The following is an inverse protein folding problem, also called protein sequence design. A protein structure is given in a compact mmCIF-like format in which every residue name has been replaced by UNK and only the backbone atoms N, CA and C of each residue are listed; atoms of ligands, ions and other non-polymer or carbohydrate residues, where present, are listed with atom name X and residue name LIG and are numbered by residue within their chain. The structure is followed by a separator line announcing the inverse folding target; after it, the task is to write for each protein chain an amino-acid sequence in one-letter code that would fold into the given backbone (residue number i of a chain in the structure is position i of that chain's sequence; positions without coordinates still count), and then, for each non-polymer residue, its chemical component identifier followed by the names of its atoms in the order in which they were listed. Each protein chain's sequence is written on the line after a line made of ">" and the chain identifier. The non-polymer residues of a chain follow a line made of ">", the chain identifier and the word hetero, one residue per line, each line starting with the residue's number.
data_IF_105765761768
#
_entry.id   IF_105765761768
#
_cell.length_a   1.000
_cell.length_b   1.000
_cell.length_c   1.000
_cell.angle_alpha   90.00
_cell.angle_beta   90.00
_cell.angle_gamma   90.00
#
_symmetry.space_group_name_H-M   'P 1'
#
loop_
_entity.id
_entity.type
_entity.pdbx_description
1 polymer ?
#
# COMPACT_ATOMS: atom_id res chain seq x y z
N UNK A 1 -16.69 -5.04 31.56
CA UNK A 1 -16.85 -4.74 30.35
C UNK A 1 -17.96 -4.31 30.03
N UNK A 2 -19.25 -4.43 30.12
CA UNK A 2 -20.39 -3.35 29.69
C UNK A 2 -20.15 -2.18 29.12
N UNK A 3 -19.38 -1.33 30.42
CA UNK A 3 -19.36 0.33 29.92
C UNK A 3 -18.16 0.65 28.86
N UNK A 4 -17.88 -0.17 28.68
CA UNK A 4 -16.54 0.01 27.61
C UNK A 4 -17.01 -0.07 26.64
N UNK A 5 -17.64 -1.27 26.03
CA UNK A 5 -18.39 -1.68 24.76
C UNK A 5 -19.74 -0.62 24.47
N UNK A 6 -20.30 -0.25 25.64
CA UNK A 6 -21.28 1.08 25.13
C UNK A 6 -20.75 2.52 24.88
N UNK A 7 -19.43 2.50 25.21
CA UNK A 7 -18.69 3.88 24.94
C UNK A 7 -18.23 4.14 23.46
N UNK A 8 -17.57 2.41 23.14
CA UNK A 8 -16.63 2.61 21.56
C UNK A 8 -18.02 1.96 20.37
N UNK A 9 -19.16 1.45 20.75
CA UNK A 9 -20.23 1.08 19.94
C UNK A 9 -21.20 1.84 19.69
N UNK A 10 -21.85 2.05 20.78
CA UNK A 10 -23.04 2.64 20.79
C UNK A 10 -23.01 4.01 20.72
N UNK A 11 -22.30 4.90 21.78
CA UNK A 11 -21.87 6.31 20.94
C UNK A 11 -21.98 6.56 19.43
N UNK A 12 -20.30 5.54 18.57
CA UNK A 12 -20.60 6.29 17.54
C UNK A 12 -21.35 5.81 16.21
N UNK A 13 -22.37 4.51 16.81
CA UNK A 13 -23.54 4.06 16.12
C UNK A 13 -24.91 5.38 16.00
N UNK A 14 -24.79 5.32 16.89
CA UNK A 14 -25.82 7.08 17.33
C UNK A 14 -25.40 7.89 16.98
N UNK A 15 -24.56 8.26 17.09
CA UNK A 15 -24.26 9.64 15.87
C UNK A 15 -24.25 9.35 14.42
N UNK A 16 -24.02 8.04 14.00
CA UNK A 16 -23.88 7.71 12.80
C UNK A 16 -25.81 7.75 12.41
N UNK A 17 -26.36 7.11 12.92
CA UNK A 17 -27.94 6.67 12.89
C UNK A 17 -28.28 8.39 13.11
N UNK A 18 -27.97 9.20 13.85
CA UNK A 18 -28.74 10.53 13.76
C UNK A 18 -27.93 11.43 12.67
N UNK A 19 -26.90 11.45 12.48
CA UNK A 19 -26.39 11.59 11.26
C UNK A 19 -27.13 11.61 9.85
N UNK A 20 -27.77 10.22 9.51
CA UNK A 20 -28.25 9.76 9.24
C UNK A 20 -30.09 10.43 8.83
N UNK A 21 -30.52 10.26 9.92
CA UNK A 21 -31.77 10.91 9.97
C UNK A 21 -31.65 12.57 9.85
N UNK A 22 -30.89 12.96 10.11
CA UNK A 22 -30.30 15.01 9.72
C UNK A 22 -30.18 15.13 7.98
N UNK A 23 -29.18 14.25 7.66
CA UNK A 23 -29.32 14.03 6.09
C UNK A 23 -30.47 13.70 5.43
N UNK A 24 -30.86 12.89 5.39
CA UNK A 24 -32.38 11.80 5.31
C UNK A 24 -33.28 13.24 5.17
N UNK A 25 -33.55 13.41 6.32
CA UNK A 25 -34.59 14.87 6.55
C UNK A 25 -34.21 16.46 5.77
N UNK A 26 -33.14 16.55 5.90
CA UNK A 26 -32.70 17.46 4.49
C UNK A 26 -32.82 17.55 3.44
N UNK A 27 -32.51 16.22 2.67
CA UNK A 27 -32.73 15.86 1.37
C UNK A 27 -34.54 15.56 1.18
N UNK A 28 -35.59 15.32 1.86
CA UNK A 28 -36.50 15.17 1.95
C UNK A 28 -37.38 16.97 1.38
N UNK A 29 -36.97 17.53 2.44
CA UNK A 29 -37.03 18.85 2.47
C UNK A 29 -36.78 19.68 1.55
N UNK A 30 -35.57 19.72 1.10
CA UNK A 30 -34.88 20.26 -0.38
C UNK A 30 -35.79 20.07 -1.56
N UNK A 31 -35.95 18.21 -1.56
CA UNK A 31 -37.23 18.25 -2.66
C UNK A 31 -38.11 18.59 -2.98
N UNK A 32 -39.15 18.49 -1.51
CA UNK A 32 -40.31 19.16 -1.15
C UNK A 32 -40.46 20.62 -2.02
N UNK A 33 -39.42 21.11 -1.54
CA UNK A 33 -39.25 22.60 -1.12
C UNK A 33 -38.92 23.18 -2.88
N UNK A 34 -37.91 22.15 -3.60
CA UNK A 34 -38.07 22.49 -4.95
C UNK A 34 -38.82 21.84 -5.71
N UNK A 35 -39.97 20.90 -5.27
CA UNK A 35 -40.65 20.12 -6.34
C UNK A 35 -42.29 21.22 -5.97
N UNK A 36 -42.39 22.00 -4.88
CA UNK A 36 -43.36 22.94 -4.43
C UNK A 36 -42.82 24.25 -6.04
N UNK A 37 -41.69 24.75 -6.16
CA UNK A 37 -41.43 25.83 -6.90
C UNK A 37 -41.92 25.03 -8.36
N UNK A 38 -41.19 24.22 -8.41
CA UNK A 38 -41.25 23.69 -10.17
C UNK A 38 -42.59 23.49 -10.51
N UNK A 39 -43.45 22.50 -9.85
CA UNK A 39 -44.89 22.36 -10.01
C UNK A 39 -46.03 22.07 -8.49
N UNK A 40 -46.56 23.56 -8.73
CA UNK A 40 -47.36 23.58 -7.67
C UNK A 40 -48.61 23.20 -7.29
N UNK A 41 -48.97 22.34 -8.27
CA UNK A 41 -50.16 21.35 -7.89
C UNK A 41 -49.85 19.59 -7.75
N UNK A 42 -48.51 19.64 -6.88
CA UNK A 42 -47.77 18.32 -6.53
C UNK A 42 -47.93 18.22 -5.21
N UNK A 43 -48.51 16.97 -4.99
CA UNK A 43 -49.11 16.63 -3.64
C UNK A 43 -47.78 15.84 -2.84
N UNK A 44 -46.97 14.90 -3.37
CA UNK A 44 -45.96 14.24 -1.92
C UNK A 44 -44.68 13.56 -3.34
N UNK A 45 -43.75 14.16 -2.73
CA UNK A 45 -42.19 13.57 -3.79
C UNK A 45 -42.57 11.86 -2.97
N UNK A 46 -43.08 11.45 -2.10
CA UNK A 46 -42.93 10.08 -1.67
C UNK A 46 -43.71 8.92 -2.73
N UNK A 47 -44.69 9.55 -3.67
CA UNK A 47 -45.43 9.09 -4.48
C UNK A 47 -45.21 8.91 -5.53
N UNK A 48 -43.62 9.08 -6.06
CA UNK A 48 -43.12 9.16 -7.12
C UNK A 48 -41.87 7.57 -7.57
N UNK A 49 -42.96 7.09 -8.21
CA UNK A 49 -42.34 6.01 -8.81
C UNK A 49 -40.72 5.52 -9.17
N UNK A 50 -40.01 6.68 -9.80
CA UNK A 50 -39.40 6.66 -9.69
C UNK A 50 -38.59 6.72 -8.52
N UNK A 51 -38.64 7.08 -7.48
CA UNK A 51 -37.92 7.47 -6.22
C UNK A 51 -38.00 5.42 -5.75
N UNK A 52 -39.15 4.89 -5.95
CA UNK A 52 -38.46 3.35 -5.68
C UNK A 52 -37.86 2.90 -6.26
N UNK A 53 -37.79 3.02 -7.80
CA UNK A 53 -36.55 2.28 -8.66
C UNK A 53 -35.42 3.02 -8.14
N UNK A 54 -35.50 3.92 -7.72
CA UNK A 54 -33.66 4.64 -7.31
C UNK A 54 -33.41 3.89 -5.44
N UNK A 55 -34.58 3.93 -5.11
CA UNK A 55 -34.23 3.20 -3.87
C UNK A 55 -33.81 1.81 -3.94
N UNK A 56 -34.64 0.69 -4.67
CA UNK A 56 -34.34 -0.43 -5.25
C UNK A 56 -32.84 -0.85 -5.40
N UNK A 57 -32.60 0.20 -6.49
CA UNK A 57 -31.27 0.34 -6.95
C UNK A 57 -30.04 0.07 -6.14
N UNK A 58 -30.48 1.40 -5.04
CA UNK A 58 -29.17 1.71 -3.71
C UNK A 58 -29.03 0.91 -2.80
N UNK A 59 -30.52 -0.18 -2.62
CA UNK A 59 -30.06 -1.29 -1.80
C UNK A 59 -29.57 -2.00 -2.37
N UNK A 60 -29.66 -2.33 -3.87
CA UNK A 60 -28.82 -3.43 -4.68
C UNK A 60 -28.01 -3.07 -4.53
N UNK A 61 -27.09 -2.06 -5.08
CA UNK A 61 -25.86 -1.90 -4.72
C UNK A 61 -25.45 -2.05 -3.49
N UNK A 62 -25.59 -1.38 -2.16
CA UNK A 62 -25.41 -1.73 -0.85
C UNK A 62 -25.01 -2.96 -0.47
N UNK A 63 -26.44 -4.23 -1.00
CA UNK A 63 -26.00 -5.79 -1.19
C UNK A 63 -24.97 -6.16 -1.80
N UNK A 64 -24.89 -5.56 -3.17
CA UNK A 64 -23.69 -5.96 -3.64
C UNK A 64 -22.46 -5.98 -2.96
N UNK A 65 -22.37 -4.81 -2.33
CA UNK A 65 -20.95 -4.38 -1.80
C UNK A 65 -20.97 -4.77 -0.38
N UNK A 66 -21.99 -4.83 0.49
CA UNK A 66 -22.36 -5.91 1.39
C UNK A 66 -21.24 -7.54 1.06
N UNK A 67 -22.38 -7.93 0.32
CA UNK A 67 -22.05 -9.59 -0.08
C UNK A 67 -20.00 -9.77 -0.20
N UNK A 68 -19.65 -8.29 -1.16
CA UNK A 68 -18.38 -8.19 -1.49
C UNK A 68 -17.23 -8.19 -0.38
N UNK A 69 -18.02 -7.61 0.54
CA UNK A 69 -17.26 -7.34 1.53
C UNK A 69 -17.45 -8.60 3.10
N UNK A 70 -18.16 -9.14 3.37
CA UNK A 70 -18.64 -10.15 4.04
C UNK A 70 -18.08 -11.75 3.45
N UNK A 71 -17.49 -11.92 2.28
CA UNK A 71 -16.74 -13.05 1.82
C UNK A 71 -15.17 -13.19 2.65
N UNK A 72 -15.46 -14.72 2.52
CA UNK A 72 -13.87 -15.20 3.21
C UNK A 72 -12.96 -14.72 1.86
N UNK A 73 -11.51 -13.63 2.44
CA UNK A 73 -10.78 -13.28 1.34
C UNK A 73 -10.16 -14.65 0.66
N UNK A 74 -10.12 -14.35 -0.21
CA UNK A 74 -9.64 -15.45 -1.85
C UNK A 74 -10.76 -16.01 -2.58
N UNK A 75 -11.50 -15.51 -2.43
CA UNK A 75 -12.98 -16.32 -2.96
C UNK A 75 -13.01 -15.86 -4.87
N UNK A 76 -12.16 -14.93 -5.06
CA UNK A 76 -12.50 -13.80 -6.45
C UNK A 76 -11.49 -14.27 -7.81
N UNK A 77 -10.97 -15.23 -7.64
CA UNK A 77 -9.68 -15.94 -8.32
C UNK A 77 -8.61 -14.63 -8.92
N UNK A 78 -8.80 -14.06 -10.04
CA UNK A 78 -7.74 -13.07 -10.94
C UNK A 78 -8.40 -11.45 -10.26
N UNK A 79 -9.74 -11.19 -9.57
CA UNK A 79 -9.74 -9.93 -9.01
C UNK A 79 -9.73 -10.02 -7.63
N UNK A 80 -9.23 -11.17 -7.24
CA UNK A 80 -8.73 -11.04 -5.75
C UNK A 80 -6.87 -11.39 -5.32
N UNK A 81 -6.37 -11.63 -7.02
CA UNK A 81 -4.99 -11.02 -7.14
C UNK A 81 -4.77 -9.77 -6.19
N UNK A 82 -4.00 -9.78 -5.07
CA UNK A 82 -3.37 -8.94 -4.14
C UNK A 82 -2.58 -7.97 -5.30
N UNK A 83 -3.27 -6.85 -5.80
CA UNK A 83 -2.38 -5.44 -6.01
C UNK A 83 -1.51 -5.26 -4.30
N UNK A 84 -0.42 -5.83 -4.23
CA UNK A 84 0.13 -5.51 -3.50
C UNK A 84 0.40 -4.26 -3.08
N UNK A 85 -0.80 -3.04 -2.38
CA UNK A 85 -0.89 -1.80 -1.67
C UNK A 85 -0.02 -2.21 -0.28
N UNK A 86 1.34 -1.71 -0.08
CA UNK A 86 1.97 -2.06 1.18
C UNK A 86 0.88 -1.88 2.29
N UNK A 87 1.10 -3.14 3.07
CA UNK A 87 0.48 -4.16 3.97
C UNK A 87 0.05 -3.02 5.40
N UNK A 88 0.39 -1.80 5.24
CA UNK A 88 0.31 -0.30 6.58
C UNK A 88 -0.48 0.47 6.10
N UNK A 89 -1.35 1.21 6.88
CA UNK A 89 -2.47 2.23 6.64
C UNK A 89 -1.86 3.18 6.25
N UNK A 90 -2.13 3.89 5.52
CA UNK A 90 -1.77 5.85 5.31
C UNK A 90 -1.68 6.75 7.12
N UNK A 91 -2.06 6.15 8.03
CA UNK A 91 -2.27 6.49 9.10
C UNK A 91 -1.17 5.66 10.34
N UNK A 92 -0.50 5.04 9.66
CA UNK A 92 0.07 4.39 10.41
C UNK A 92 1.75 4.76 11.27
N UNK A 93 1.59 4.76 13.03
CA UNK A 93 2.91 5.79 13.06
C UNK A 93 3.92 5.47 11.88
N UNK A 94 5.10 6.46 12.71
CA UNK A 94 6.29 6.39 12.07
C UNK A 94 6.81 5.26 12.84
N UNK A 95 7.68 4.23 11.61
CA UNK A 95 8.19 3.11 11.94
C UNK A 95 9.21 3.79 13.13
N UNK A 96 9.89 3.19 14.00
CA UNK A 96 10.88 3.23 15.04
C UNK A 96 12.37 3.63 14.33
N UNK A 97 13.05 4.84 14.41
CA UNK A 97 14.00 4.98 13.88
C UNK A 97 15.08 3.78 13.98
N UNK A 98 15.99 3.79 12.78
CA UNK A 98 17.18 2.76 12.82
C UNK A 98 17.91 2.84 14.04
N UNK A 99 18.14 2.02 14.43
CA UNK A 99 19.45 1.87 15.95
C UNK A 99 20.38 2.26 15.38
N UNK A 100 21.25 3.53 15.75
CA UNK A 100 22.61 3.94 16.10
C UNK A 100 23.83 2.97 15.64
N UNK A 101 23.66 2.14 16.68
CA UNK A 101 24.74 1.12 16.05
C UNK A 101 25.42 0.13 15.06
N UNK A 102 24.33 0.73 14.60
CA UNK A 102 24.13 -0.08 12.86
C UNK A 102 24.95 0.65 12.33
N UNK A 103 25.62 1.99 12.63
CA UNK A 103 26.46 3.49 12.08
C UNK A 103 28.08 3.71 12.50
N UNK A 104 28.43 2.11 13.12
CA UNK A 104 29.43 2.49 14.18
C UNK A 104 30.38 2.10 12.91
N UNK A 105 31.37 2.77 13.13
CA UNK A 105 32.97 2.67 12.31
C UNK A 105 33.02 3.65 11.04
N UNK A 106 34.08 4.03 10.20
CA UNK A 106 34.16 4.62 9.37
C UNK A 106 33.31 4.71 8.49
N UNK A 107 33.10 5.62 7.71
CA UNK A 107 31.56 5.13 6.58
C UNK A 107 32.65 4.84 5.40
N UNK A 108 31.86 4.08 4.79
CA UNK A 108 32.40 2.80 3.41
C UNK A 108 32.16 3.52 2.30
N UNK A 109 32.66 3.25 1.25
CA UNK A 109 32.41 3.35 -0.41
C UNK A 109 31.20 2.34 -1.13
N UNK A 110 30.75 2.90 -1.96
CA UNK A 110 29.61 1.83 -2.68
C UNK A 110 30.63 0.69 -2.79
N UNK A 111 31.56 0.59 -3.31
CA UNK A 111 32.52 -0.34 -3.67
C UNK A 111 32.94 -1.51 -2.46
N UNK A 112 32.35 -1.06 -1.26
CA UNK A 112 32.76 -1.76 0.13
C UNK A 112 31.29 -2.86 0.51
N UNK A 113 30.70 -3.16 -0.54
CA UNK A 113 29.55 -3.52 -0.52
C UNK A 113 29.71 -4.78 -1.35
N UNK A 114 29.05 -6.22 -0.45
CA UNK A 114 29.73 -7.32 -0.96
C UNK A 114 28.10 -8.40 -0.40
N UNK A 115 28.36 -9.09 -1.04
CA UNK A 115 27.31 -10.55 -0.36
C UNK A 115 27.08 -10.99 0.61
N UNK A 116 25.86 -10.56 1.66
CA UNK A 116 25.77 -10.96 3.19
C UNK A 116 25.53 -9.59 3.79
N UNK A 117 25.75 -8.32 3.24
CA UNK A 117 25.09 -6.72 3.47
C UNK A 117 23.79 -7.36 3.88
N UNK A 118 23.51 -6.40 5.17
CA UNK A 118 21.53 -6.12 5.17
C UNK A 118 21.59 -4.33 5.02
N UNK A 119 20.60 -3.97 3.79
CA UNK A 119 20.25 -3.23 3.34
C UNK A 119 18.91 -2.96 4.84
N UNK A 120 19.55 -1.56 5.05
CA UNK A 120 18.17 -0.92 5.65
C UNK A 120 17.60 0.29 5.20
N UNK A 121 16.35 -0.02 5.35
CA UNK A 121 15.50 1.59 5.19
C UNK A 121 15.16 2.23 6.33
N UNK A 122 14.57 3.19 5.87
CA UNK A 122 14.19 4.24 7.35
C UNK A 122 13.58 3.36 8.57
N UNK A 123 12.78 2.39 7.97
CA UNK A 123 11.38 1.81 8.76
C UNK A 123 12.32 0.38 9.46
N UNK A 124 13.78 0.19 9.16
CA UNK A 124 14.36 -1.16 9.75
C UNK A 124 15.39 -1.68 8.41
N UNK A 125 15.77 -2.87 8.66
CA UNK A 125 16.29 -3.84 8.10
C UNK A 125 15.23 -4.08 6.59
N UNK A 126 15.69 -3.92 5.30
CA UNK A 126 15.14 -4.59 4.51
C UNK A 126 14.92 -5.29 3.64
N UNK A 127 16.45 -5.76 3.39
CA UNK A 127 16.98 -7.23 2.08
C UNK A 127 18.51 -7.29 2.81
N UNK A 128 18.83 -8.35 2.44
CA UNK A 128 20.59 -8.85 2.32
C UNK A 128 20.51 -8.88 0.99
N UNK A 129 22.15 -8.46 0.82
CA UNK A 129 22.75 -8.44 -0.79
C UNK A 129 23.01 -10.01 -0.98
N UNK A 130 22.83 -10.02 -2.44
CA UNK A 130 23.10 -11.38 -2.92
C UNK A 130 24.08 -10.79 -4.05
N UNK A 131 23.85 -10.00 -4.94
CA UNK A 131 24.77 -9.62 -6.01
C UNK A 131 24.62 -8.10 -6.09
N UNK A 132 25.97 -7.70 -7.25
CA UNK A 132 25.88 -5.97 -7.43
C UNK A 132 26.14 -6.61 -8.91
N UNK A 133 24.59 -5.57 -9.45
CA UNK A 133 25.58 -5.59 -11.16
C UNK A 133 26.39 -4.72 -11.17
N UNK A 134 27.24 -4.42 -11.94
CA UNK A 134 27.93 -3.15 -12.59
C UNK A 134 27.14 -2.45 -13.40
N UNK A 135 27.10 -0.75 -13.51
CA UNK A 135 26.07 -0.14 -14.66
C UNK A 135 26.53 -0.33 -15.70
N UNK A 136 25.12 -0.67 -16.76
CA UNK A 136 25.65 -0.89 -18.35
C UNK A 136 24.86 0.30 -18.87
N UNK A 137 24.92 0.85 -19.77
CA UNK A 137 24.15 1.82 -20.84
C UNK A 137 22.91 1.13 -21.15
N UNK A 138 21.39 1.37 -20.69
CA UNK A 138 20.44 0.66 -21.71
C UNK A 138 19.66 1.47 -21.71
N UNK A 139 19.50 1.34 -23.45
CA UNK A 139 18.30 1.49 -24.02
C UNK A 139 18.23 3.58 -23.71
N UNK A 140 19.73 3.91 -23.39
CA UNK A 140 19.35 5.83 -23.87
C UNK A 140 19.42 6.43 -21.92
N UNK A 141 19.39 5.40 -21.13
CA UNK A 141 19.86 5.68 -19.55
C UNK A 141 20.66 4.98 -19.31
N UNK A 142 21.59 6.37 -18.49
CA UNK A 142 23.28 5.51 -18.04
C UNK A 142 22.45 5.54 -16.62
N UNK A 143 22.47 3.96 -16.23
CA UNK A 143 22.32 3.10 -15.13
C UNK A 143 23.89 3.02 -14.48
N UNK A 144 23.89 3.39 -12.90
CA UNK A 144 25.43 3.66 -12.82
C UNK A 144 25.31 2.13 -11.92
N UNK A 145 24.76 1.24 -11.54
CA UNK A 145 24.49 -0.13 -11.37
C UNK A 145 23.10 -0.40 -10.17
N UNK A 146 23.16 -1.83 -10.01
CA UNK A 146 22.19 -2.69 -9.43
C UNK A 146 22.56 -2.75 -8.37
N UNK A 147 21.81 -3.21 -6.85
CA UNK A 147 22.25 -4.13 -5.94
C UNK A 147 20.92 -5.13 -6.19
N UNK A 148 21.35 -6.49 -6.14
CA UNK A 148 20.33 -7.23 -6.29
C UNK A 148 20.24 -7.78 -4.50
N UNK A 149 19.12 -8.29 -4.17
CA UNK A 149 18.78 -8.26 -2.98
C UNK A 149 17.73 -9.13 -2.88
N UNK A 150 17.30 -10.02 -1.50
CA UNK A 150 16.63 -10.88 -0.94
C UNK A 150 15.85 -10.58 0.18
N UNK A 151 14.47 -9.93 0.03
CA UNK A 151 14.02 -8.89 1.00
C UNK A 151 14.28 -10.31 2.41
N UNK A 152 13.61 -9.30 3.42
CA UNK A 152 13.82 -10.11 4.64
C UNK A 152 12.58 -9.12 5.50
N UNK A 153 11.85 -10.34 6.77
CA UNK A 153 10.84 -9.86 7.48
C UNK A 153 9.29 -8.98 6.02
N UNK A 154 9.52 -9.66 5.62
CA UNK A 154 8.01 -9.27 5.23
C UNK A 154 8.27 -8.73 3.21
N UNK A 155 9.44 -8.19 3.68
CA UNK A 155 9.55 -7.57 2.19
C UNK A 155 9.67 -8.54 0.94
N UNK A 156 9.79 -8.14 -0.50
CA UNK A 156 9.53 -8.75 -1.47
C UNK A 156 10.34 -9.60 -1.70
N UNK A 157 10.13 -11.12 -2.04
CA UNK A 157 11.30 -11.96 -1.83
C UNK A 157 12.45 -11.58 -2.88
N UNK A 158 12.61 -10.61 -3.96
CA UNK A 158 13.45 -10.13 -5.11
C UNK A 158 13.35 -8.34 -4.90
N UNK A 159 14.83 -7.83 -4.81
CA UNK A 159 14.72 -6.40 -4.75
C UNK A 159 15.59 -6.19 -5.65
N UNK A 160 15.64 -5.12 -6.37
CA UNK A 160 16.36 -4.69 -7.73
C UNK A 160 16.65 -3.14 -6.96
N UNK A 161 17.85 -3.09 -6.75
CA UNK A 161 17.59 -1.38 -5.76
C UNK A 161 18.62 -1.20 -6.84
N UNK A 162 18.80 0.45 -7.40
CA UNK A 162 19.54 1.07 -7.95
C UNK A 162 20.09 1.63 -6.44
N UNK A 163 22.06 1.92 -7.31
CA UNK A 163 22.98 2.05 -6.36
C UNK A 163 23.01 3.74 -5.64
N UNK A 164 22.27 4.16 -6.91
CA UNK A 164 21.64 5.77 -6.22
C UNK A 164 21.00 5.73 -5.33
N UNK A 165 20.26 4.59 -4.91
CA UNK A 165 19.07 4.52 -3.52
C UNK A 165 20.04 4.69 -2.45
N UNK A 166 21.26 4.24 -1.96
CA UNK A 166 22.27 4.32 -1.27
C UNK A 166 22.79 5.24 -0.64
N UNK A 167 22.36 5.60 0.62
CA UNK A 167 23.04 6.88 1.24
C UNK A 167 24.84 6.30 2.16
N UNK A 168 24.77 5.60 2.64
CA UNK A 168 25.80 5.21 3.30
C UNK A 168 26.07 3.51 3.68
N UNK A 169 27.32 3.18 3.70
CA UNK A 169 27.80 1.83 3.43
C UNK A 169 28.82 1.76 5.30
N UNK A 170 28.80 1.13 5.64
CA UNK A 170 29.51 1.00 7.05
C UNK A 170 29.66 -0.82 7.13
N UNK A 171 31.36 -0.64 6.41
CA UNK A 171 31.66 -1.75 5.84
C UNK A 171 32.10 -3.12 7.76
N UNK A 172 32.60 -2.22 8.70
CA UNK A 172 32.43 -2.88 9.82
C UNK A 172 31.20 -3.64 10.54
N UNK A 173 29.77 -3.26 10.25
CA UNK A 173 28.83 -3.58 10.65
C UNK A 173 28.22 -4.12 9.59
N UNK A 174 28.72 -4.67 8.52
CA UNK A 174 27.76 -4.87 7.05
C UNK A 174 26.58 -4.28 7.02
N UNK A 175 26.35 -2.98 6.86
CA UNK A 175 24.95 -2.76 7.07
C UNK A 175 25.04 -1.36 6.04
N UNK A 176 24.24 -1.19 4.97
CA UNK A 176 23.81 0.00 3.93
C UNK A 176 22.84 0.51 4.37
N UNK A 177 22.96 1.95 4.04
CA UNK A 177 21.20 2.61 4.16
C UNK A 177 21.06 3.31 3.24
N UNK A 178 19.40 2.89 3.27
CA UNK A 178 19.25 3.15 1.53
C UNK A 178 17.50 5.00 2.00
N UNK A 179 17.63 5.38 0.88
CA UNK A 179 17.22 6.45 0.37
C UNK A 179 15.49 6.04 0.77
N UNK A 180 15.02 5.28 1.43
CA UNK A 180 13.60 4.68 1.09
C UNK A 180 13.59 4.80 2.95
N UNK A 181 11.60 4.84 2.33
CA UNK A 181 10.97 4.20 3.61
C UNK A 181 10.37 2.77 3.32
N UNK A 182 10.61 1.52 4.33
CA UNK A 182 10.75 0.33 3.62
C UNK A 182 9.47 -0.23 2.90
N UNK A 183 8.02 0.62 3.41
CA UNK A 183 7.02 0.12 2.51
C UNK A 183 6.83 1.26 1.07
N UNK A 184 8.29 2.05 0.81
CA UNK A 184 7.95 2.10 -0.70
C UNK A 184 9.06 1.26 -1.85
N UNK A 185 9.47 0.39 -1.65
CA UNK A 185 10.14 -0.72 -2.35
C UNK A 185 8.84 -1.11 -3.30
N UNK A 186 7.97 -0.47 -3.42
CA UNK A 186 7.07 -1.24 -4.69
C UNK A 186 6.71 0.11 -5.39
N UNK A 187 6.69 1.29 -4.47
CA UNK A 187 6.43 2.82 -5.19
C UNK A 187 7.76 3.17 -5.91
N UNK A 188 8.93 2.42 -5.64
CA UNK A 188 10.00 2.77 -6.38
C UNK A 188 10.44 1.82 -7.34
N UNK A 189 9.24 0.39 -7.93
CA UNK A 189 9.79 -0.56 -8.60
C UNK A 189 10.57 -1.06 -8.48
N UNK A 190 11.42 -1.52 -7.33
CA UNK A 190 12.41 -2.33 -6.78
C UNK A 190 12.19 -3.73 -6.46
N UNK A 191 10.78 -4.44 -7.17
CA UNK A 191 10.11 -5.49 -7.50
C UNK A 191 10.73 -5.97 -8.34
N UNK A 192 10.70 -5.20 -9.28
CA UNK A 192 10.67 -5.32 -11.04
C UNK A 192 12.42 -5.94 -11.28
N UNK A 193 12.39 -6.73 -12.12
CA UNK A 193 13.55 -6.93 -12.72
C UNK A 193 14.12 -5.87 -14.09
N UNK A 194 15.13 -4.94 -14.11
CA UNK A 194 15.50 -4.43 -15.38
C UNK A 194 14.97 -5.46 -16.61
N UNK A 195 14.33 -4.96 -17.69
CA UNK A 195 13.87 -5.25 -19.15
C UNK A 195 15.14 -6.07 -19.64
N UNK A 196 16.34 -5.68 -19.51
CA UNK A 196 17.52 -6.47 -20.34
C UNK A 196 17.52 -8.23 -19.03
N UNK A 197 17.15 -8.59 -18.03
CA UNK A 197 17.24 -9.16 -17.15
C UNK A 197 16.17 -10.15 -17.92
N UNK A 198 16.18 -11.07 -17.93
CA UNK A 198 15.14 -12.58 -18.53
C UNK A 198 15.44 -13.41 -17.51
N UNK A 199 14.72 -13.42 -16.43
CA UNK A 199 14.47 -14.52 -14.99
C UNK A 199 14.52 -15.72 -15.36
N UNK A 200 15.26 -16.93 -14.99
CA UNK A 200 15.08 -17.94 -14.98
C UNK A 200 14.14 -18.39 -14.24
N UNK A 201 12.69 -18.47 -14.45
CA UNK A 201 11.74 -18.78 -13.58
C UNK A 201 11.80 -20.04 -12.32
N UNK A 202 12.74 -20.93 -12.89
CA UNK A 202 12.79 -21.73 -11.96
C UNK A 202 13.79 -21.47 -10.46
N UNK A 203 14.75 -20.30 -10.46
CA UNK A 203 15.17 -20.44 -9.54
C UNK A 203 14.65 -18.89 -9.04
N UNK A 204 13.95 -18.52 -8.09
CA UNK A 204 13.99 -17.16 -7.94
C UNK A 204 14.39 -16.46 -6.56
N UNK A 205 15.89 -16.86 -5.85
CA UNK A 205 16.19 -16.79 -4.60
C UNK A 205 18.25 -17.48 -4.74
N UNK A 206 18.09 -17.79 -6.67
CA UNK A 206 19.87 -17.11 -7.15
C UNK A 206 19.86 -15.86 -7.59
N UNK A 207 20.76 -15.46 -7.53
CA UNK A 207 21.36 -14.40 -8.80
C UNK A 207 21.38 -15.35 -9.53
N UNK A 208 20.81 -14.17 -11.13
CA UNK A 208 21.02 -15.12 -12.60
C UNK A 208 21.95 -15.21 -13.01
N UNK A 209 22.19 -16.25 -13.80
CA UNK A 209 23.56 -16.90 -14.34
C UNK A 209 24.35 -15.50 -14.94
N UNK A 210 24.04 -14.46 -15.06
CA UNK A 210 24.88 -13.14 -15.54
C UNK A 210 24.96 -12.64 -14.45
N UNK A 211 25.09 -12.79 -13.17
CA UNK A 211 25.41 -12.08 -12.32
C UNK A 211 27.35 -12.69 -12.29
#
# INVERSE_FOLDING_TARGET
>A
MAHRMYRLFVKPMGFFLLAMIVVGAIIIIVGETLLAFYQPDFTSELQRPELYVALALAIGVMAVGALVTSRPAGSLGPLDRELAIGGESIFAPEPPPVDVRLRRGEPGTLADIQEGYVLYAQSGPLARVLGILPGEQEYGKRRRGLIYATGMYGASAELWIPIEAVLAVYPETQSVFLAAKGDETEHFGWNLPPESFRRDERRPHQPPSSF
#
